data_IF_567795291868
#
_entry.id   IF_567795291868
#
_cell.length_a   1.000
_cell.length_b   1.000
_cell.length_c   1.000
_cell.angle_alpha   90.00
_cell.angle_beta   90.00
_cell.angle_gamma   90.00
#
_symmetry.space_group_name_H-M   'P 1'
#
loop_
_entity.id
_entity.type
_entity.pdbx_description
1 polymer ?
#
# COMPACT_ATOMS: atom_id res chain seq x y z
N UNK A 1 13.15 -29.13 25.43
CA UNK A 1 14.15 -30.12 24.53
C UNK A 1 14.73 -28.83 23.34
N UNK A 2 16.03 -29.27 22.80
CA UNK A 2 16.73 -29.12 21.84
C UNK A 2 16.36 -29.33 21.03
N UNK A 3 16.24 -28.62 19.17
CA UNK A 3 16.62 -29.30 17.95
C UNK A 3 17.53 -30.58 18.25
N UNK A 4 18.51 -30.78 18.71
CA UNK A 4 19.72 -31.51 18.29
C UNK A 4 19.28 -33.00 19.14
N UNK A 5 18.28 -32.83 20.17
CA UNK A 5 17.74 -33.74 20.82
C UNK A 5 17.06 -34.16 20.28
N UNK A 6 15.98 -33.81 19.65
CA UNK A 6 14.72 -34.19 18.58
C UNK A 6 15.44 -34.52 17.55
N UNK A 7 16.41 -34.49 16.98
CA UNK A 7 17.23 -35.45 15.73
C UNK A 7 17.41 -36.32 16.55
N UNK A 8 18.25 -36.57 17.42
CA UNK A 8 18.90 -37.91 18.15
C UNK A 8 17.78 -38.65 18.43
N UNK A 9 16.45 -38.55 19.31
CA UNK A 9 15.94 -39.17 19.16
C UNK A 9 14.80 -39.85 18.35
N UNK A 10 14.64 -38.92 16.81
CA UNK A 10 14.32 -39.77 15.45
C UNK A 10 15.54 -40.68 15.04
N UNK A 11 16.47 -40.66 15.40
CA UNK A 11 17.50 -41.37 14.80
C UNK A 11 17.82 -42.92 15.52
N UNK A 12 17.09 -42.65 16.77
CA UNK A 12 17.14 -44.20 17.77
C UNK A 12 15.32 -44.61 17.82
N UNK A 13 14.47 -44.22 17.19
CA UNK A 13 12.97 -44.73 16.67
C UNK A 13 12.29 -44.30 18.12
N UNK A 14 12.45 -43.28 18.68
CA UNK A 14 12.49 -43.08 20.07
C UNK A 14 11.48 -41.76 20.06
N UNK A 15 11.56 -41.29 18.77
CA UNK A 15 10.76 -39.83 19.35
C UNK A 15 9.25 -40.25 19.52
N UNK A 16 8.65 -39.16 20.04
CA UNK A 16 7.03 -39.45 20.11
C UNK A 16 6.19 -39.22 18.89
N UNK A 17 5.75 -40.16 18.15
CA UNK A 17 4.69 -40.09 17.30
C UNK A 17 4.16 -38.61 17.04
N UNK A 18 4.62 -37.99 16.35
CA UNK A 18 4.25 -36.77 16.31
C UNK A 18 2.71 -36.60 15.78
N UNK A 19 1.32 -36.35 16.63
CA UNK A 19 0.09 -36.25 16.53
C UNK A 19 -0.17 -35.61 15.29
N UNK A 20 -0.27 -36.62 14.37
CA UNK A 20 -0.63 -36.29 12.41
C UNK A 20 -1.07 -34.54 12.66
N UNK A 21 -0.38 -33.81 11.79
CA UNK A 21 -0.54 -32.63 11.43
C UNK A 21 -2.20 -32.98 11.06
N UNK A 22 -2.95 -32.14 11.29
CA UNK A 22 -4.47 -32.44 10.83
C UNK A 22 -3.92 -31.87 8.72
N UNK A 23 -4.40 -32.98 8.53
CA UNK A 23 -4.67 -32.27 6.56
C UNK A 23 -5.21 -31.14 6.30
N UNK A 24 -3.82 -29.95 5.84
CA UNK A 24 -4.54 -28.68 5.28
C UNK A 24 -5.89 -28.76 4.62
N UNK A 25 -6.64 -28.10 4.93
CA UNK A 25 -8.07 -28.10 3.77
C UNK A 25 -7.26 -27.62 2.65
N UNK A 26 -7.73 -28.20 1.37
CA UNK A 26 -7.15 -27.87 -0.03
C UNK A 26 -7.52 -26.26 -0.04
N UNK A 27 -7.08 -25.48 -0.56
CA UNK A 27 -7.45 -24.29 -0.57
C UNK A 27 -8.59 -24.39 -1.59
N UNK A 28 -9.32 -23.23 -1.21
CA UNK A 28 -10.56 -23.11 -1.99
C UNK A 28 -10.33 -23.01 -3.50
N UNK A 29 -10.68 -23.54 -4.50
CA UNK A 29 -10.24 -23.40 -6.00
C UNK A 29 -11.08 -22.17 -6.37
N UNK A 30 -10.03 -21.09 -7.20
CA UNK A 30 -11.30 -20.15 -7.46
C UNK A 30 -12.16 -20.57 -8.17
N UNK A 31 -12.94 -20.03 -8.20
CA UNK A 31 -14.46 -20.49 -8.93
C UNK A 31 -13.75 -20.07 -10.93
N UNK A 32 -14.55 -21.24 -11.61
CA UNK A 32 -14.18 -20.99 -13.26
C UNK A 32 -14.65 -19.48 -13.64
N UNK A 33 -15.39 -18.91 -13.41
CA UNK A 33 -15.84 -17.44 -13.39
C UNK A 33 -14.80 -16.45 -13.26
N UNK A 34 -14.28 -16.37 -12.04
CA UNK A 34 -13.43 -15.46 -11.28
C UNK A 34 -12.03 -16.24 -12.28
N UNK A 35 -11.62 -17.23 -12.47
CA UNK A 35 -10.46 -17.63 -13.08
C UNK A 35 -10.59 -17.64 -14.66
N UNK A 36 -11.73 -17.52 -15.21
CA UNK A 36 -12.14 -16.85 -16.50
C UNK A 36 -11.82 -15.23 -16.40
N UNK A 37 -12.21 -14.26 -15.84
CA UNK A 37 -11.79 -13.00 -15.83
C UNK A 37 -10.50 -12.51 -15.41
N UNK A 38 -10.32 -13.26 -14.38
CA UNK A 38 -8.27 -12.85 -14.32
C UNK A 38 -7.53 -13.47 -15.37
N UNK A 39 -8.02 -14.25 -16.14
CA UNK A 39 -6.94 -14.88 -17.26
C UNK A 39 -7.69 -13.40 -18.60
N UNK A 40 -8.62 -13.11 -18.76
CA UNK A 40 -9.03 -11.83 -19.74
C UNK A 40 -8.12 -10.79 -19.31
N UNK A 41 -8.33 -10.38 -18.20
CA UNK A 41 -7.48 -8.95 -17.33
C UNK A 41 -6.24 -9.32 -17.87
N UNK A 42 -5.02 -10.70 -17.65
CA UNK A 42 -4.08 -10.85 -18.03
C UNK A 42 -3.39 -10.74 -19.24
N UNK A 43 -4.93 -11.22 -20.43
CA UNK A 43 -4.66 -11.06 -21.76
C UNK A 43 -4.95 -9.71 -22.32
N UNK A 44 -5.86 -8.58 -21.57
CA UNK A 44 -5.74 -7.07 -22.15
C UNK A 44 -5.01 -6.11 -22.02
N UNK A 45 -3.87 -6.79 -21.02
CA UNK A 45 -2.63 -5.81 -20.84
C UNK A 45 -2.81 -5.22 -19.45
N UNK A 46 -2.08 -3.98 -18.92
CA UNK A 46 -1.81 -3.58 -17.55
C UNK A 46 -3.48 -3.23 -16.81
N UNK A 47 -4.13 -3.94 -15.73
CA UNK A 47 -4.57 -3.09 -15.13
C UNK A 47 -4.82 -1.28 -15.19
N UNK A 48 -5.91 -0.94 -14.90
CA UNK A 48 -6.52 0.26 -14.52
C UNK A 48 -5.20 0.69 -13.57
N UNK A 49 -4.75 0.21 -12.34
CA UNK A 49 -3.58 0.81 -11.29
C UNK A 49 -2.38 0.56 -12.19
N UNK A 50 -1.81 -0.01 -13.14
CA UNK A 50 -0.56 -0.13 -13.71
C UNK A 50 -0.68 1.04 -15.08
N UNK A 51 -1.48 1.09 -15.75
CA UNK A 51 -1.72 2.54 -16.00
C UNK A 51 -1.24 3.63 -15.79
N UNK A 52 -2.15 3.89 -14.36
CA UNK A 52 -1.85 4.51 -13.47
C UNK A 52 -0.30 5.40 -12.91
N UNK A 53 -0.02 4.14 -12.72
CA UNK A 53 1.67 4.05 -12.33
C UNK A 53 2.54 4.43 -13.34
N UNK A 54 1.75 3.89 -14.62
CA UNK A 54 2.99 4.70 -16.17
C UNK A 54 2.61 6.11 -15.91
N UNK A 55 1.07 6.40 -16.13
CA UNK A 55 1.61 7.88 -16.33
C UNK A 55 2.05 8.92 -15.16
N UNK A 56 2.02 8.08 -13.81
CA UNK A 56 2.57 9.05 -12.35
C UNK A 56 4.24 8.86 -12.49
N UNK A 57 4.70 7.91 -13.55
CA UNK A 57 6.11 7.66 -13.97
C UNK A 57 6.78 8.98 -14.50
N UNK A 58 5.77 9.41 -15.71
CA UNK A 58 5.96 10.48 -16.66
C UNK A 58 6.03 11.75 -15.50
N UNK A 59 5.35 11.55 -14.80
CA UNK A 59 5.25 13.44 -13.85
C UNK A 59 6.51 13.35 -12.74
N UNK A 60 6.96 11.74 -12.34
CA UNK A 60 7.83 11.87 -11.18
C UNK A 60 9.40 13.12 -11.83
N UNK A 61 9.84 13.62 -10.69
CA UNK A 61 11.55 14.65 -10.81
C UNK A 61 12.43 13.33 -11.02
N UNK A 62 12.54 12.49 -10.17
CA UNK A 62 13.42 12.01 -9.79
C UNK A 62 13.83 12.16 -8.67
N UNK A 63 13.26 12.93 -7.68
CA UNK A 63 13.85 13.58 -6.59
C UNK A 63 12.73 13.41 -5.35
N UNK A 64 12.91 12.65 -4.34
CA UNK A 64 12.32 12.56 -3.21
C UNK A 64 11.95 14.03 -2.52
N UNK A 65 10.24 14.74 -2.25
CA UNK A 65 9.57 15.42 -2.20
C UNK A 65 10.05 15.94 -0.64
N UNK A 66 10.45 15.02 0.29
CA UNK A 66 10.89 15.28 1.50
C UNK A 66 11.85 15.95 1.95
N UNK A 67 12.57 14.65 1.26
CA UNK A 67 14.26 14.60 1.63
C UNK A 67 15.53 15.25 0.86
N UNK A 68 14.94 15.37 -0.67
CA UNK A 68 15.72 15.86 -1.69
C UNK A 68 16.17 14.52 -2.31
N UNK A 69 16.30 13.67 -1.84
CA UNK A 69 17.18 12.55 -1.70
C UNK A 69 16.25 11.86 -3.56
N UNK A 70 17.33 11.14 -3.92
CA UNK A 70 17.05 10.25 -5.31
C UNK A 70 15.86 9.32 -5.32
N UNK A 71 14.98 9.03 -6.13
CA UNK A 71 14.11 7.86 -5.90
C UNK A 71 14.32 6.85 -7.12
N UNK A 72 13.04 6.00 -7.41
CA UNK A 72 13.35 4.83 -8.19
C UNK A 72 12.84 5.82 -9.74
N UNK A 73 12.40 6.72 -10.18
CA UNK A 73 11.93 6.87 -11.01
C UNK A 73 12.72 6.25 -12.50
N UNK A 74 13.81 6.14 -12.31
CA UNK A 74 14.58 5.74 -13.73
C UNK A 74 14.79 4.21 -13.58
N UNK A 75 14.05 3.45 -12.62
CA UNK A 75 14.54 1.97 -12.22
C UNK A 75 12.97 1.51 -13.07
N UNK A 76 13.12 0.53 -13.93
CA UNK A 76 11.63 0.05 -14.32
C UNK A 76 10.98 -0.87 -13.83
N UNK A 77 12.04 -1.48 -12.57
CA UNK A 77 11.30 -2.28 -11.28
C UNK A 77 10.88 -1.47 -10.11
N UNK A 78 10.94 -0.58 -9.77
CA UNK A 78 11.05 -0.05 -8.70
C UNK A 78 10.47 1.91 -8.78
N UNK A 79 10.47 1.82 -9.72
CA UNK A 79 9.41 3.22 -9.55
C UNK A 79 8.46 3.43 -8.73
N UNK A 80 7.50 2.28 -8.89
CA UNK A 80 6.60 1.67 -8.33
C UNK A 80 6.50 2.62 -6.89
N UNK A 81 7.71 1.90 -6.57
CA UNK A 81 7.92 2.06 -4.58
C UNK A 81 8.06 3.55 -4.69
N UNK A 82 8.21 4.58 -5.29
CA UNK A 82 8.42 5.87 -5.12
C UNK A 82 7.49 6.45 -5.00
N UNK A 83 6.45 6.14 -5.95
CA UNK A 83 5.19 6.67 -5.81
C UNK A 83 4.16 6.62 -4.65
N UNK A 84 4.19 7.07 -4.13
CA UNK A 84 3.48 7.24 -2.56
C UNK A 84 2.02 7.69 -2.83
N UNK A 85 0.73 7.17 -2.23
CA UNK A 85 -0.52 7.07 -2.05
C UNK A 85 -0.45 8.09 -0.95
N UNK A 86 -1.24 9.47 -1.06
CA UNK A 86 -1.71 10.26 -0.02
C UNK A 86 -2.79 9.63 0.93
N UNK A 87 -3.76 9.29 0.11
CA UNK A 87 -4.55 8.46 1.24
C UNK A 87 -4.34 7.03 0.61
N UNK A 88 -4.80 5.63 1.36
CA UNK A 88 -3.94 4.53 0.79
C UNK A 88 -5.28 4.38 -0.13
N UNK A 89 -4.69 3.42 -0.96
CA UNK A 89 -6.09 2.85 -1.96
C UNK A 89 -6.31 1.66 -1.85
N UNK A 90 -6.11 0.85 -0.90
CA UNK A 90 -7.17 -0.42 -0.42
C UNK A 90 -8.57 -0.14 -0.76
N UNK A 91 -8.95 -1.00 -0.82
CA UNK A 91 -10.01 -1.11 -1.52
C UNK A 91 -11.38 -1.04 0.11
N UNK A 92 -10.89 -1.19 1.53
CA UNK A 92 -11.28 -0.92 2.96
C UNK A 92 -11.26 0.08 3.29
N UNK A 93 -10.40 1.34 2.30
CA UNK A 93 -9.85 2.83 2.96
C UNK A 93 -10.75 4.04 1.90
N UNK A 94 -9.99 3.70 0.95
CA UNK A 94 -10.03 5.21 0.10
C UNK A 94 -10.71 5.01 -1.61
N UNK A 95 -11.03 3.76 -1.82
CA UNK A 95 -11.30 3.28 -3.33
C UNK A 95 -11.87 4.36 -4.44
N UNK A 96 -12.38 5.27 -4.23
CA UNK A 96 -12.69 6.26 -4.57
C UNK A 96 -11.87 6.98 -5.40
N UNK A 97 -10.84 7.41 -4.87
CA UNK A 97 -9.71 8.08 -4.97
C UNK A 97 -8.08 7.34 -5.59
N UNK A 98 -8.49 5.89 -5.55
CA UNK A 98 -7.51 5.08 -5.25
C UNK A 98 -6.93 5.46 -6.67
N UNK A 99 -6.57 5.99 -7.75
CA UNK A 99 -5.93 6.10 -9.13
C UNK A 99 -6.33 7.77 -9.44
N UNK A 100 -6.87 8.47 -8.40
CA UNK A 100 -6.77 9.82 -9.03
C UNK A 100 -5.35 10.62 -8.99
N UNK A 101 -5.38 11.63 -9.85
CA UNK A 101 -3.97 11.99 -10.48
C UNK A 101 -3.24 12.70 -9.05
N UNK A 102 -4.35 13.23 -8.21
CA UNK A 102 -4.15 14.17 -7.09
C UNK A 102 -3.45 13.46 -6.28
N UNK A 103 -3.93 11.84 -5.93
CA UNK A 103 -3.82 10.81 -5.00
C UNK A 103 -2.34 10.08 -5.04
N UNK A 104 -1.31 11.44 -4.68
CA UNK A 104 -0.06 10.51 -5.10
C UNK A 104 1.46 11.84 -4.48
N UNK A 105 2.21 11.55 -3.92
CA UNK A 105 4.01 12.26 -4.21
C UNK A 105 5.05 11.31 -4.16
N UNK A 106 5.69 11.84 -4.76
CA UNK A 106 6.79 11.11 -5.00
C UNK A 106 7.72 11.23 -3.60
N UNK A 107 8.33 9.64 -2.91
CA UNK A 107 9.01 9.54 -2.08
C UNK A 107 10.40 8.70 -2.38
N UNK A 108 11.34 8.99 -1.78
CA UNK A 108 12.36 7.86 -1.55
C UNK A 108 12.12 6.16 -0.71
N UNK A 109 12.24 5.48 -1.65
CA UNK A 109 11.86 3.98 -0.74
C UNK A 109 13.32 3.98 -0.24
N UNK A 110 14.41 4.02 -0.98
CA UNK A 110 15.93 3.65 -0.02
C UNK A 110 16.12 4.58 0.82
N UNK A 111 17.70 5.13 1.26
CA UNK A 111 18.53 5.41 2.07
C UNK A 111 17.13 6.48 3.63
N UNK A 112 16.52 7.29 3.18
CA UNK A 112 16.16 7.73 4.38
C UNK A 112 14.35 7.38 4.45
N UNK A 113 14.19 6.20 3.52
CA UNK A 113 12.76 5.47 3.56
C UNK A 113 11.45 6.49 3.76
N UNK A 114 11.63 7.34 3.14
CA UNK A 114 9.93 8.45 3.41
C UNK A 114 8.83 7.97 3.01
N UNK A 115 9.10 7.41 1.96
CA UNK A 115 8.06 6.86 1.58
C UNK A 115 7.19 5.71 2.81
N UNK A 116 8.23 4.71 3.33
CA UNK A 116 7.58 3.86 4.46
C UNK A 116 7.33 4.54 6.09
N UNK A 117 8.16 5.80 5.96
CA UNK A 117 7.88 6.57 7.61
C UNK A 117 6.70 7.21 7.33
N UNK A 118 6.13 7.65 5.21
CA UNK A 118 5.07 8.00 5.47
C UNK A 118 3.91 7.06 5.32
N UNK A 119 3.74 5.80 5.06
CA UNK A 119 2.76 4.55 4.96
C UNK A 119 2.52 4.34 6.52
N UNK A 120 3.61 4.43 7.67
CA UNK A 120 3.56 3.62 8.96
C UNK A 120 2.64 4.37 9.81
N UNK A 121 2.26 5.80 9.64
CA UNK A 121 0.76 6.07 10.49
C UNK A 121 0.25 7.47 9.53
N UNK A 122 -0.73 8.26 9.86
CA UNK A 122 -0.83 9.54 9.84
C UNK A 122 -0.11 10.86 10.62
N UNK A 123 -0.14 9.60 11.94
CA UNK A 123 0.96 10.64 13.08
C UNK A 123 2.32 11.06 12.55
N UNK A 124 2.40 10.04 12.06
CA UNK A 124 4.15 10.27 11.56
C UNK A 124 4.24 10.75 10.64
N UNK A 125 3.53 10.85 9.60
CA UNK A 125 3.38 11.85 8.45
C UNK A 125 2.88 13.13 8.25
N UNK A 126 2.06 13.27 9.29
CA UNK A 126 1.81 14.55 10.14
C UNK A 126 3.08 15.56 10.88
N UNK A 127 4.58 14.75 10.82
CA UNK A 127 5.66 15.23 11.38
C UNK A 127 6.49 15.34 10.05
N UNK A 128 6.22 15.16 8.92
CA UNK A 128 7.17 15.07 8.06
C UNK A 128 7.20 16.60 6.96
N UNK A 129 7.82 17.27 6.49
CA UNK A 129 7.83 18.44 5.63
C UNK A 129 6.46 18.86 4.42
N UNK A 130 6.56 17.55 4.27
CA UNK A 130 5.69 17.92 2.95
C UNK A 130 4.20 17.57 3.65
N UNK A 131 3.50 17.78 4.59
CA UNK A 131 2.84 17.61 5.43
C UNK A 131 1.50 18.39 5.11
N UNK A 132 1.70 19.60 5.12
CA UNK A 132 0.86 21.05 4.13
C UNK A 132 0.96 20.83 2.60
N UNK A 133 1.60 20.10 2.01
CA UNK A 133 1.15 19.72 0.51
C UNK A 133 0.10 19.07 0.38
N UNK A 134 0.34 17.78 1.50
CA UNK A 134 -0.35 16.61 1.80
C UNK A 134 -2.06 17.04 2.05
N UNK A 135 -2.08 18.03 2.77
CA UNK A 135 -3.23 18.39 3.42
C UNK A 135 -3.93 19.35 2.69
N UNK A 136 -2.91 20.01 1.91
CA UNK A 136 -3.60 20.61 0.64
C UNK A 136 -4.39 20.15 -0.47
N UNK A 137 -3.67 18.55 -1.11
CA UNK A 137 -3.96 17.91 -1.79
C UNK A 137 -5.50 17.10 -1.29
N UNK A 138 -5.68 16.56 0.10
CA UNK A 138 -6.41 15.96 1.23
C UNK A 138 -7.56 16.69 0.98
N UNK A 139 -7.87 18.09 0.88
CA UNK A 139 -8.67 19.07 0.75
C UNK A 139 -9.48 19.22 -0.22
N UNK A 140 -8.53 18.98 -1.52
CA UNK A 140 -9.03 18.94 -2.75
C UNK A 140 -9.85 18.32 -3.27
N UNK A 141 -9.17 16.70 -2.60
CA UNK A 141 -9.91 14.93 -2.90
C UNK A 141 -10.68 15.37 -1.93
N UNK A 142 -11.33 15.92 -0.71
CA UNK A 142 -12.42 15.61 0.02
C UNK A 142 -13.41 15.70 -0.51
N UNK A 143 -14.28 16.53 -1.44
CA UNK A 143 -15.61 16.36 -2.16
C UNK A 143 -15.78 15.26 -3.40
N UNK A 144 -14.64 14.48 -3.68
CA UNK A 144 -14.97 13.58 -4.24
C UNK A 144 -14.86 12.09 -3.13
N UNK A 145 -14.83 11.94 -2.07
CA UNK A 145 -15.08 11.16 -1.14
C UNK A 145 -16.82 11.01 -0.94
N UNK A 146 -16.91 9.46 -0.86
CA UNK A 146 -18.02 8.95 -0.50
C UNK A 146 -18.23 9.44 1.20
N UNK A 147 -19.43 9.32 1.30
CA UNK A 147 -20.01 9.70 2.58
C UNK A 147 -19.13 8.69 3.87
N UNK A 148 -18.96 7.38 3.49
CA UNK A 148 -18.44 6.53 4.55
C UNK A 148 -16.73 6.80 4.50
N UNK A 149 -16.25 7.20 3.48
CA UNK A 149 -14.50 7.47 3.27
C UNK A 149 -14.66 8.93 3.98
N UNK A 150 -15.81 9.53 3.63
CA UNK A 150 -15.95 10.88 4.96
C UNK A 150 -15.67 10.85 5.86
N UNK A 151 -16.51 10.23 6.69
CA UNK A 151 -16.51 9.64 7.99
C UNK A 151 -15.25 8.97 8.78
N UNK A 152 -14.74 8.04 7.58
CA UNK A 152 -13.47 7.50 7.79
C UNK A 152 -12.35 8.80 8.28
N UNK A 153 -12.54 9.07 7.36
CA UNK A 153 -11.39 10.43 7.51
C UNK A 153 -11.48 11.74 8.55
N UNK A 154 -12.30 11.44 8.94
CA UNK A 154 -12.67 12.52 9.96
C UNK A 154 -12.19 11.85 11.37
N UNK A 155 -12.14 10.60 11.67
CA UNK A 155 -12.20 10.00 12.53
C UNK A 155 -10.13 9.92 12.63
N UNK A 156 -9.81 10.11 11.60
CA UNK A 156 -8.43 10.33 11.93
C UNK A 156 -8.20 11.79 12.28
N UNK A 157 -7.56 11.90 13.74
CA UNK A 157 -7.57 12.71 14.70
C UNK A 157 -6.49 14.06 13.76
N UNK A 158 -5.25 13.84 13.36
CA UNK A 158 -4.46 14.45 12.95
C UNK A 158 -5.01 15.85 11.49
N UNK A 159 -5.99 14.24 10.73
CA UNK A 159 -6.28 14.72 9.76
C UNK A 159 -7.44 15.79 9.73
N UNK A 160 -8.52 15.24 10.98
CA UNK A 160 -9.61 15.97 11.17
C UNK A 160 -9.22 17.34 11.88
N UNK A 161 -8.12 17.93 12.28
CA UNK A 161 -7.88 18.78 12.95
C UNK A 161 -7.77 19.84 11.69
N UNK A 162 -7.59 19.49 10.49
CA UNK A 162 -7.04 20.58 9.39
C UNK A 162 -7.75 20.23 8.25
N UNK A 163 -8.60 19.40 8.03
CA UNK A 163 -10.39 19.48 7.25
C UNK A 163 -10.67 20.92 7.13
N UNK A 164 -11.04 21.30 6.64
CA UNK A 164 -11.97 22.56 6.64
C UNK A 164 -13.17 21.93 6.15
N UNK A 165 -14.55 21.31 6.84
CA UNK A 165 -15.44 20.82 6.34
C UNK A 165 -16.29 22.22 5.89
N UNK A 166 -16.17 23.25 6.29
CA UNK A 166 -17.10 24.66 5.87
C UNK A 166 -17.13 24.89 4.93
N UNK A 167 -16.01 24.64 3.91
CA UNK A 167 -15.50 25.26 2.67
C UNK A 167 -16.02 24.05 1.48
N UNK A 168 -16.46 22.91 1.88
CA UNK A 168 -17.06 22.27 0.57
C UNK A 168 -18.30 21.66 0.92
#
# INVERSE_FOLDING_TARGET
MSYFENLRLQKLGLAPKTTGAKPKKPLRKVSVKKAAEMKEQKVSGDSKLDLWFIERRKEMTGTCAECGGKTGKDDDKFYRHSICHLLPKRETMFPSIAINNLNWIELCFWGNSCHSKFDSSFERAATMRIWPFVMKQVNVLYPMLTNEEKARLRSIEVIAQEINPEKY
#
